data_IF_209403921464
#
_entry.id   IF_209403921464
#
_cell.length_a   1.000
_cell.length_b   1.000
_cell.length_c   1.000
_cell.angle_alpha   90.00
_cell.angle_beta   90.00
_cell.angle_gamma   90.00
#
_symmetry.space_group_name_H-M   'P 1'
#
loop_
_entity.id
_entity.type
_entity.pdbx_description
1 polymer ?
#
# COMPACT_ATOMS: atom_id res chain seq x y z
N UNK A 1 1.23 17.09 -16.52
CA UNK A 1 2.41 16.61 -15.20
C UNK A 1 1.49 15.83 -14.41
N UNK A 2 0.72 14.56 -14.58
CA UNK A 2 -0.65 13.92 -13.61
C UNK A 2 0.12 13.61 -12.58
N UNK A 3 -0.25 13.38 -11.44
CA UNK A 3 0.12 12.59 -10.08
C UNK A 3 0.14 11.34 -10.28
N UNK A 4 1.14 10.56 -11.25
CA UNK A 4 1.36 9.30 -10.61
C UNK A 4 1.06 8.44 -9.79
N UNK A 5 1.60 9.14 -8.43
CA UNK A 5 1.39 8.90 -7.56
C UNK A 5 -0.23 8.16 -6.70
N UNK A 6 -1.40 8.77 -7.76
CA UNK A 6 -2.36 8.48 -7.70
C UNK A 6 -2.86 7.23 -8.32
N UNK A 7 -2.00 6.87 -9.24
CA UNK A 7 -1.97 5.62 -10.46
C UNK A 7 -2.02 4.18 -9.30
N UNK A 8 -0.64 4.16 -8.22
CA UNK A 8 -0.81 3.23 -7.46
C UNK A 8 -1.57 3.34 -5.87
N UNK A 9 -1.82 4.71 -5.37
CA UNK A 9 -2.83 4.51 -4.59
C UNK A 9 -3.89 3.25 -4.51
N UNK A 10 -4.83 3.76 -5.43
CA UNK A 10 -6.11 3.17 -6.02
C UNK A 10 -5.76 1.24 -6.30
N UNK A 11 -4.63 0.69 -6.45
CA UNK A 11 -5.09 -0.27 -6.34
C UNK A 11 -4.45 -1.03 -5.22
N UNK A 12 -3.85 0.09 -4.39
CA UNK A 12 -3.35 -0.33 -3.05
C UNK A 12 -4.36 -0.20 -1.86
N UNK A 13 -5.66 0.59 -2.51
CA UNK A 13 -7.07 1.10 -1.75
C UNK A 13 -7.44 -0.33 -1.56
N UNK A 14 -7.39 -1.01 -3.29
CA UNK A 14 -8.47 -2.06 -4.02
C UNK A 14 -7.98 -3.12 -3.20
N UNK A 15 -6.61 -3.34 -3.19
CA UNK A 15 -5.82 -4.60 -1.85
C UNK A 15 -6.46 -4.65 -0.70
N UNK A 16 -6.63 -3.52 -0.17
CA UNK A 16 -7.07 -3.36 1.29
C UNK A 16 -8.78 -3.55 1.33
N UNK A 17 -9.46 -3.03 0.53
CA UNK A 17 -10.96 -3.93 1.15
C UNK A 17 -11.15 -5.69 -0.02
N UNK A 18 -10.18 -5.56 -0.78
CA UNK A 18 -10.33 -6.92 -1.11
C UNK A 18 -10.01 -8.09 0.22
N UNK A 19 -8.91 -7.80 0.73
CA UNK A 19 -8.33 -8.17 2.31
C UNK A 19 -9.41 -7.78 3.45
N UNK A 20 -9.47 -6.96 3.43
CA UNK A 20 -10.94 -6.55 4.64
C UNK A 20 -12.12 -5.86 3.67
N UNK A 21 -13.38 -6.64 3.69
CA UNK A 21 -14.52 -6.26 3.04
C UNK A 21 -15.24 -5.70 4.06
N UNK A 22 -14.68 -4.44 4.58
CA UNK A 22 -15.69 -3.62 5.61
C UNK A 22 -16.48 -2.63 4.77
N UNK A 23 -16.28 -2.76 3.19
CA UNK A 23 -17.42 -2.05 2.48
C UNK A 23 -17.56 -3.29 1.03
N UNK A 24 -19.36 -3.33 0.94
CA UNK A 24 -19.37 -3.97 -0.13
C UNK A 24 -19.20 -3.26 -1.61
N UNK A 25 -19.11 -2.03 -1.47
CA UNK A 25 -18.39 -1.35 -2.67
C UNK A 25 -16.88 -1.11 -3.34
N UNK A 26 -17.39 -1.52 -4.61
CA UNK A 26 -16.00 -1.50 -5.27
C UNK A 26 -15.63 0.26 -5.25
N UNK A 27 -14.47 0.23 -5.14
CA UNK A 27 -13.97 1.38 -4.96
C UNK A 27 -13.62 2.03 -6.75
N UNK A 28 -14.49 1.81 -7.82
CA UNK A 28 -14.07 2.22 -8.97
C UNK A 28 -14.13 3.64 -8.43
N UNK A 29 -13.30 4.56 -10.11
CA UNK A 29 -13.22 5.59 -9.88
C UNK A 29 -14.26 6.44 -10.34
N UNK A 30 -15.01 5.68 -11.20
CA UNK A 30 -16.29 5.91 -11.44
C UNK A 30 -17.47 6.03 -10.90
N UNK A 31 -17.63 5.34 -9.70
CA UNK A 31 -18.43 5.17 -8.26
C UNK A 31 -18.16 5.84 -7.51
N UNK A 32 -16.56 6.31 -7.25
CA UNK A 32 -16.59 7.21 -6.10
C UNK A 32 -17.07 9.25 -6.59
N UNK A 33 -16.98 9.33 -8.25
CA UNK A 33 -17.37 10.21 -8.75
C UNK A 33 -18.97 10.58 -8.79
N UNK A 34 -19.31 9.40 -8.73
CA UNK A 34 -21.26 9.31 -9.17
C UNK A 34 -21.71 9.36 -7.96
N UNK A 35 -20.74 8.96 -6.78
CA UNK A 35 -21.49 8.67 -5.00
C UNK A 35 -20.97 10.17 -4.59
N UNK A 36 -19.66 11.21 -5.47
CA UNK A 36 -19.52 12.76 -4.99
C UNK A 36 -20.70 13.65 -5.60
N UNK A 37 -21.04 13.13 -6.55
CA UNK A 37 -22.02 14.41 -7.57
C UNK A 37 -23.76 13.73 -6.28
N UNK A 38 -24.09 12.48 -5.97
CA UNK A 38 -24.91 12.31 -5.16
C UNK A 38 -25.04 12.22 -4.04
N UNK A 39 -24.07 12.42 -2.93
CA UNK A 39 -23.82 12.38 -1.47
C UNK A 39 -22.47 12.89 -0.99
N UNK A 40 -21.91 14.14 -1.26
CA UNK A 40 -20.59 13.91 -0.29
C UNK A 40 -20.53 13.88 0.55
N UNK A 41 -21.06 13.53 1.72
CA UNK A 41 -20.69 13.83 2.90
C UNK A 41 -20.39 11.82 3.17
N UNK A 42 -21.57 11.25 2.51
CA UNK A 42 -21.10 9.84 2.14
C UNK A 42 -19.98 9.61 1.67
N UNK A 43 -19.80 9.60 0.50
CA UNK A 43 -18.55 9.59 -0.34
C UNK A 43 -17.42 9.86 0.69
N UNK A 44 -17.28 11.29 1.14
CA UNK A 44 -16.05 11.43 2.17
C UNK A 44 -15.75 10.25 3.61
N UNK A 45 -16.84 9.61 4.22
CA UNK A 45 -17.10 8.44 4.67
C UNK A 45 -16.66 7.28 4.12
N UNK A 46 -16.88 7.01 3.08
CA UNK A 46 -16.26 5.80 2.31
C UNK A 46 -14.58 6.38 2.11
N UNK A 47 -14.21 7.43 1.72
CA UNK A 47 -12.68 7.77 1.31
C UNK A 47 -12.18 7.57 2.28
N UNK A 48 -12.47 7.58 3.35
CA UNK A 48 -11.96 7.62 5.00
C UNK A 48 -12.09 6.35 5.46
N UNK A 49 -13.46 5.52 5.50
CA UNK A 49 -12.56 3.97 5.29
C UNK A 49 -11.81 3.38 4.62
N UNK A 50 -12.26 3.72 2.96
CA UNK A 50 -11.02 3.03 2.59
C UNK A 50 -8.92 3.51 2.86
N UNK A 51 -9.06 4.20 3.18
CA UNK A 51 -7.72 4.68 3.48
C UNK A 51 -7.06 4.05 4.69
N UNK A 52 -8.39 3.57 5.98
CA UNK A 52 -8.07 2.97 7.13
C UNK A 52 -7.90 1.64 7.05
N UNK A 53 -9.02 0.87 6.01
CA UNK A 53 -8.83 -0.30 5.15
C UNK A 53 -6.95 -0.11 5.07
N UNK A 54 -6.62 0.26 4.17
CA UNK A 54 -5.50 0.79 3.31
C UNK A 54 -4.24 0.81 4.55
N UNK A 55 -4.28 1.64 5.46
CA UNK A 55 -3.62 1.50 6.51
C UNK A 55 -3.42 0.03 7.24
N UNK A 56 -4.51 -0.17 7.67
CA UNK A 56 -4.81 -1.50 8.41
C UNK A 56 -4.16 -2.87 7.78
N UNK A 57 -4.64 -2.68 6.24
CA UNK A 57 -3.67 -3.71 5.47
C UNK A 57 -1.89 -3.84 5.32
N UNK A 58 -1.64 -2.62 5.74
CA UNK A 58 -0.57 -2.16 5.65
C UNK A 58 0.32 -2.43 6.71
N UNK A 59 -0.39 -2.24 8.13
CA UNK A 59 -0.04 -2.79 9.35
C UNK A 59 0.27 -3.87 9.18
N UNK A 60 -0.82 -5.11 8.50
CA UNK A 60 -0.76 -6.31 8.40
C UNK A 60 0.14 -6.78 7.22
N UNK A 61 1.02 -6.33 6.34
CA UNK A 61 1.92 -7.00 5.47
C UNK A 61 3.79 -6.13 5.98
N UNK A 62 3.30 -4.91 6.63
CA UNK A 62 4.60 -4.50 6.99
C UNK A 62 5.36 -5.55 7.99
N UNK A 63 4.93 -6.74 8.69
CA UNK A 63 5.50 -7.34 9.70
C UNK A 63 6.10 -8.68 8.13
N UNK A 64 5.42 -9.05 7.70
CA UNK A 64 6.36 -10.37 6.69
C UNK A 64 6.78 -9.42 5.75
N UNK A 65 6.57 -8.08 4.98
CA UNK A 65 7.51 -7.50 4.53
C UNK A 65 8.42 -7.25 5.21
N UNK A 66 8.67 -6.49 6.39
CA UNK A 66 10.01 -5.94 6.80
C UNK A 66 11.07 -7.29 6.97
N UNK A 67 9.98 -8.18 7.57
CA UNK A 67 11.04 -9.93 7.02
C UNK A 67 11.37 -10.15 6.16
N UNK A 68 10.86 -10.41 4.75
CA UNK A 68 10.95 -10.86 3.80
C UNK A 68 12.43 -10.04 2.93
N UNK A 69 12.21 -8.36 3.33
CA UNK A 69 13.23 -7.82 3.42
C UNK A 69 14.59 -7.90 3.91
N UNK A 70 14.53 -8.12 5.49
CA UNK A 70 15.54 -8.52 6.16
C UNK A 70 16.52 -9.31 5.69
N UNK A 71 15.82 -11.11 5.36
CA UNK A 71 16.07 -11.80 4.91
C UNK A 71 17.10 -11.67 3.67
N UNK A 72 16.47 -10.76 2.50
CA UNK A 72 17.35 -10.53 1.22
C UNK A 72 18.25 -9.93 1.44
N UNK A 73 17.85 -8.85 2.23
CA UNK A 73 19.27 -7.82 2.51
C UNK A 73 20.86 -8.31 3.05
N UNK A 74 20.17 -9.06 4.21
CA UNK A 74 21.00 -9.98 5.11
C UNK A 74 22.31 -10.50 4.12
N UNK A 75 21.95 -10.84 3.06
CA UNK A 75 23.28 -11.97 2.41
C UNK A 75 23.71 -10.78 1.41
N UNK A 76 22.78 -10.00 0.98
CA UNK A 76 23.91 -9.06 0.47
C UNK A 76 24.66 -8.18 1.34
N UNK A 77 24.33 -7.13 2.27
CA UNK A 77 24.64 -6.58 2.92
C UNK A 77 25.55 -7.21 3.43
N UNK A 78 25.78 -9.01 3.88
CA UNK A 78 26.96 -9.91 4.06
C UNK A 78 28.48 -10.05 3.25
N UNK A 79 27.65 -10.05 1.98
CA UNK A 79 28.80 -10.22 0.55
C UNK A 79 29.26 -8.70 0.85
N UNK A 80 28.62 -7.39 0.57
CA UNK A 80 29.18 -6.36 0.40
C UNK A 80 30.09 -6.14 1.20
N UNK A 81 30.00 -6.41 2.69
CA UNK A 81 30.96 -6.44 3.63
C UNK A 81 32.25 -7.20 3.54
N UNK A 82 32.14 -8.57 3.48
CA UNK A 82 33.20 -9.00 2.65
C UNK A 82 33.94 -8.78 1.76
N UNK A 83 33.61 -8.39 1.12
CA UNK A 83 34.46 -7.50 -0.39
C UNK A 83 34.95 -5.99 -0.05
N UNK A 84 34.44 -5.88 1.05
CA UNK A 84 35.32 -4.08 1.22
C UNK A 84 36.44 -5.07 2.33
N UNK A 85 36.59 -5.76 3.21
CA UNK A 85 37.41 -5.94 4.06
C UNK A 85 38.47 -7.13 3.08
N UNK A 86 38.39 -7.55 2.36
CA UNK A 86 39.05 -7.82 1.29
C UNK A 86 39.84 -7.33 0.41
N UNK A 87 39.45 -5.62 -0.05
CA UNK A 87 39.92 -4.95 -0.82
C UNK A 87 41.13 -4.18 0.02
N UNK A 88 40.94 -3.99 1.54
CA UNK A 88 41.73 -3.19 2.22
C UNK A 88 42.88 -3.56 2.82
N UNK A 89 43.12 -5.49 2.51
CA UNK A 89 43.99 -5.80 3.09
C UNK A 89 45.12 -5.74 2.18
#
# INVERSE_FOLDING_TARGET
>A
MGPLHLVLYIPFIDLGLQVFPLTTFNLSLSEVTDLFKRDWQMALKTIWLANLAGILLWLVLAGPLTLLFYFLLLPVVRKLLKRKIVLED
#
